data_IF_078541824050
#
_entry.id   IF_078541824050
#
_cell.length_a   1.000
_cell.length_b   1.000
_cell.length_c   1.000
_cell.angle_alpha   90.00
_cell.angle_beta   90.00
_cell.angle_gamma   90.00
#
_symmetry.space_group_name_H-M   'P 1'
#
loop_
_entity.id
_entity.type
_entity.pdbx_description
1 polymer ?
#
# COMPACT_ATOMS: atom_id res chain seq x y z
N UNK A 1 -5.92 14.69 -8.60
CA UNK A 1 -4.29 14.12 -8.54
C UNK A 1 -4.31 13.00 -9.33
N UNK A 2 -3.19 13.49 -9.99
CA UNK A 2 -2.85 12.36 -10.91
C UNK A 2 -1.74 11.31 -10.64
N UNK A 3 -1.48 11.09 -9.35
CA UNK A 3 -0.57 10.00 -8.75
C UNK A 3 -0.75 8.65 -9.58
N UNK A 4 -2.02 8.07 -9.43
CA UNK A 4 -1.94 7.26 -10.44
C UNK A 4 -1.50 6.91 -11.67
N UNK A 5 -1.90 7.73 -12.75
CA UNK A 5 -0.66 7.62 -13.29
C UNK A 5 0.72 8.11 -13.65
N UNK A 6 1.29 8.75 -12.54
CA UNK A 6 2.60 9.05 -12.50
C UNK A 6 3.24 7.66 -11.74
N UNK A 7 2.41 7.09 -10.87
CA UNK A 7 3.31 5.54 -10.07
C UNK A 7 3.48 4.44 -11.24
N UNK A 8 2.11 4.74 -12.12
CA UNK A 8 2.04 3.90 -13.46
C UNK A 8 3.09 3.77 -14.34
N UNK A 9 3.78 4.98 -14.47
CA UNK A 9 4.73 5.52 -15.70
C UNK A 9 5.96 5.01 -15.49
N UNK A 10 6.37 4.90 -14.18
CA UNK A 10 7.39 5.16 -13.31
C UNK A 10 8.30 3.65 -13.06
N UNK A 11 7.37 2.99 -12.78
CA UNK A 11 7.47 1.66 -12.05
C UNK A 11 8.37 0.59 -13.34
N UNK A 12 9.35 -0.09 -12.77
CA UNK A 12 10.24 -1.13 -13.39
C UNK A 12 9.68 -1.92 -13.06
N UNK A 13 8.98 -2.66 -14.47
CA UNK A 13 8.05 -3.28 -15.37
C UNK A 13 8.74 -5.06 -14.38
N UNK A 14 9.76 -5.40 -14.53
CA UNK A 14 9.75 -6.60 -13.46
C UNK A 14 9.10 -6.67 -12.03
N UNK A 15 9.19 -5.64 -11.36
CA UNK A 15 9.16 -5.14 -9.61
C UNK A 15 7.46 -5.13 -9.53
N UNK A 16 6.37 -4.47 -11.27
CA UNK A 16 5.24 -3.97 -10.92
C UNK A 16 4.02 -4.66 -9.62
N UNK A 17 4.38 -5.81 -9.60
CA UNK A 17 3.74 -6.26 -8.22
C UNK A 17 4.32 -6.42 -6.61
N UNK A 18 5.32 -5.44 -6.44
CA UNK A 18 5.75 -5.34 -5.77
C UNK A 18 5.20 -3.82 -5.32
N UNK A 19 5.68 -3.11 -5.54
CA UNK A 19 4.69 -1.85 -5.52
C UNK A 19 3.52 -1.70 -4.63
N UNK A 20 3.34 -0.60 -3.91
CA UNK A 20 2.35 -0.24 -3.49
C UNK A 20 1.00 0.20 -4.37
N UNK A 21 -0.35 -1.06 -4.16
CA UNK A 21 -1.03 -1.30 -4.68
C UNK A 21 -2.03 -0.10 -4.69
N UNK A 22 -1.82 1.44 -5.04
CA UNK A 22 -2.20 2.24 -5.02
C UNK A 22 -3.69 2.96 -5.21
N UNK A 23 -4.08 2.59 -6.73
CA UNK A 23 -4.89 2.57 -6.91
C UNK A 23 -6.58 1.74 -6.35
N UNK A 24 -5.94 0.33 -5.69
CA UNK A 24 -7.03 -0.66 -4.90
C UNK A 24 -7.39 0.10 -3.83
N UNK A 25 -6.11 0.76 -3.03
CA UNK A 25 -6.38 1.30 -2.06
C UNK A 25 -7.20 2.39 -2.49
N UNK A 26 -7.33 3.22 -3.29
CA UNK A 26 -8.40 4.27 -3.53
C UNK A 26 -9.82 3.91 -3.37
N UNK A 27 -9.67 2.47 -4.27
CA UNK A 27 -10.98 2.15 -4.44
C UNK A 27 -11.63 1.86 -2.77
N UNK A 28 -11.19 1.09 -1.96
CA UNK A 28 -11.01 0.69 -0.52
C UNK A 28 -11.74 2.37 -0.06
N UNK A 29 -11.02 3.36 -0.09
CA UNK A 29 -11.06 4.72 0.77
C UNK A 29 -12.55 5.02 -0.49
N UNK A 30 -12.95 5.14 -1.78
CA UNK A 30 -14.59 5.32 -1.90
C UNK A 30 -15.64 4.33 -1.57
N UNK A 31 -14.99 2.93 -1.70
CA UNK A 31 -16.28 2.25 -1.08
C UNK A 31 -16.51 1.96 0.35
N UNK A 32 -15.15 2.75 1.01
CA UNK A 32 -15.55 2.87 2.68
C UNK A 32 -16.76 4.37 2.69
N UNK A 33 -16.35 5.07 1.92
CA UNK A 33 -16.93 6.25 2.15
C UNK A 33 -18.57 6.01 1.43
N UNK A 34 -18.59 5.70 0.48
CA UNK A 34 -19.87 5.20 0.23
C UNK A 34 -21.08 4.16 0.93
N UNK A 35 -20.18 3.49 1.77
CA UNK A 35 -20.68 2.60 2.69
C UNK A 35 -21.38 3.12 4.00
N UNK A 36 -20.81 4.37 4.12
CA UNK A 36 -20.72 4.95 5.47
C UNK A 36 -22.20 5.32 5.44
N UNK A 37 -22.87 4.94 6.93
CA UNK A 37 -24.08 5.60 7.14
C UNK A 37 -24.27 7.18 6.84
N UNK A 38 -25.63 7.42 6.81
CA UNK A 38 -26.09 8.66 6.39
C UNK A 38 -26.08 9.78 7.62
N UNK A 39 -25.01 10.61 7.95
CA UNK A 39 -25.08 11.75 8.98
C UNK A 39 -26.15 12.06 9.33
N UNK A 40 -27.51 12.36 8.62
CA UNK A 40 -28.87 13.22 9.47
C UNK A 40 -29.67 12.05 9.69
N UNK A 41 -29.22 10.92 9.08
CA UNK A 41 -30.45 9.72 9.94
C UNK A 41 -29.71 8.64 10.71
N UNK A 42 -28.57 8.74 11.12
CA UNK A 42 -27.54 7.79 11.65
C UNK A 42 -27.26 8.24 13.31
N UNK A 43 -27.40 7.74 14.35
CA UNK A 43 -26.87 7.67 15.74
C UNK A 43 -25.39 7.98 15.22
N UNK A 44 -24.80 9.30 15.93
CA UNK A 44 -23.37 9.45 16.71
C UNK A 44 -22.86 8.31 16.82
N UNK A 45 -23.12 7.04 17.68
CA UNK A 45 -22.48 6.38 17.74
C UNK A 45 -22.39 4.79 16.16
N UNK A 46 -23.42 4.68 16.22
CA UNK A 46 -23.31 4.19 14.86
C UNK A 46 -22.33 4.49 13.85
N UNK A 47 -21.69 5.47 13.19
CA UNK A 47 -21.02 6.38 12.81
C UNK A 47 -19.87 6.18 13.32
N UNK A 48 -19.56 6.31 14.38
CA UNK A 48 -18.12 6.02 14.91
C UNK A 48 -17.80 4.76 15.11
N UNK A 49 -18.89 4.06 15.72
CA UNK A 49 -18.60 2.51 15.06
C UNK A 49 -17.95 2.04 13.89
N UNK A 50 -18.44 2.64 13.03
CA UNK A 50 -18.39 2.43 11.13
C UNK A 50 -16.91 2.74 11.04
N UNK A 51 -16.77 3.52 11.57
CA UNK A 51 -15.89 4.71 11.43
C UNK A 51 -14.49 3.67 12.02
N UNK A 52 -14.84 3.37 13.01
CA UNK A 52 -13.57 2.47 13.84
C UNK A 52 -13.43 1.24 13.48
N UNK A 53 -14.54 0.89 12.78
CA UNK A 53 -14.06 -0.54 12.00
C UNK A 53 -13.41 -0.63 10.72
N UNK A 54 -13.59 0.46 9.93
CA UNK A 54 -13.31 0.86 8.56
C UNK A 54 -11.89 0.83 8.88
N UNK A 55 -11.48 2.14 9.66
CA UNK A 55 -10.12 2.04 9.88
C UNK A 55 -8.88 1.32 10.60
N UNK A 56 -9.73 0.26 11.24
CA UNK A 56 -8.36 -1.35 11.72
C UNK A 56 -8.46 -1.83 10.37
N UNK A 57 -9.37 -2.01 9.37
CA UNK A 57 -9.97 -2.46 8.14
C UNK A 57 -8.25 -2.03 7.45
N UNK A 58 -8.42 -0.62 6.98
CA UNK A 58 -7.67 0.40 6.35
C UNK A 58 -6.59 0.21 6.66
N UNK A 59 -6.06 0.06 8.28
CA UNK A 59 -4.54 0.09 8.37
C UNK A 59 -3.64 -1.19 8.28
N UNK A 60 -4.73 -2.40 8.51
CA UNK A 60 -4.44 -3.60 8.06
C UNK A 60 -3.77 -3.69 6.46
N UNK A 61 -4.53 -2.93 5.21
CA UNK A 61 -4.12 -3.33 4.34
C UNK A 61 -2.87 -2.28 3.89
N UNK A 62 -2.72 -1.07 4.82
CA UNK A 62 -1.33 -0.25 4.52
C UNK A 62 -0.18 -1.32 5.28
N UNK A 63 -0.81 -1.72 6.50
CA UNK A 63 0.35 -2.70 7.53
C UNK A 63 1.01 -3.64 5.91
N UNK A 64 0.03 -4.52 5.29
CA UNK A 64 0.42 -5.69 4.81
C UNK A 64 1.27 -5.11 3.33
N UNK A 65 0.55 -4.40 2.82
CA UNK A 65 1.12 -3.29 1.69
C UNK A 65 3.10 -2.61 2.28
N UNK A 66 3.08 -2.31 3.12
CA UNK A 66 4.12 -1.50 3.73
C UNK A 66 4.65 -2.79 4.23
N UNK A 67 4.48 -4.01 4.51
CA UNK A 67 5.48 -5.57 4.95
C UNK A 67 5.59 -6.00 3.96
N UNK A 68 5.08 -5.72 2.74
CA UNK A 68 5.66 -6.44 1.01
C UNK A 68 6.25 -5.51 1.00
N UNK A 69 6.69 -4.17 0.70
CA UNK A 69 7.27 -3.05 0.10
C UNK A 69 8.21 -3.60 0.94
N UNK A 70 9.07 -3.80 2.61
CA UNK A 70 10.06 -3.53 2.86
C UNK A 70 10.77 -5.11 2.76
N UNK A 71 10.21 -6.54 2.88
CA UNK A 71 10.41 -7.63 2.55
C UNK A 71 11.38 -7.61 1.24
N UNK A 72 10.55 -6.48 0.32
CA UNK A 72 11.24 -7.01 -1.29
C UNK A 72 12.46 -5.85 -1.44
N UNK A 73 12.45 -4.22 -0.89
CA UNK A 73 13.56 -3.98 -0.56
C UNK A 73 14.68 -4.82 0.29
N UNK A 74 14.44 -5.29 1.25
CA UNK A 74 15.37 -5.72 2.15
C UNK A 74 15.91 -6.64 1.24
N UNK A 75 15.39 -7.93 0.62
CA UNK A 75 15.98 -8.47 -0.26
C UNK A 75 17.30 -8.24 -1.23
N UNK A 76 16.67 -7.09 -2.21
CA UNK A 76 16.97 -6.46 -3.53
C UNK A 76 18.59 -5.94 -2.70
N UNK A 77 18.33 -5.01 -1.57
CA UNK A 77 19.74 -4.69 -0.92
C UNK A 77 20.77 -5.61 -0.52
N UNK A 78 20.44 -6.75 0.00
CA UNK A 78 21.14 -8.34 0.03
C UNK A 78 21.71 -8.54 -0.95
N UNK A 79 20.90 -8.44 -1.63
CA UNK A 79 21.24 -9.22 -3.55
C UNK A 79 22.31 -8.13 -3.65
N UNK A 80 22.00 -6.69 -4.00
CA UNK A 80 23.04 -6.20 -4.34
C UNK A 80 24.08 -5.76 -3.51
N UNK A 81 24.53 -6.19 -2.21
CA UNK A 81 24.85 -6.45 -0.95
C UNK A 81 26.52 -7.93 -1.99
N UNK A 82 25.84 -9.01 -1.93
CA UNK A 82 25.98 -10.00 -2.25
C UNK A 82 27.07 -9.94 -3.57
N UNK A 83 26.59 -9.30 -4.41
CA UNK A 83 26.87 -9.18 -6.27
C UNK A 83 28.28 -7.86 -5.86
N UNK A 84 28.24 -6.54 -4.96
CA UNK A 84 28.93 -5.84 -4.81
C UNK A 84 30.34 -6.56 -4.19
N UNK A 85 30.07 -7.91 -3.24
CA UNK A 85 30.92 -8.34 -3.05
C UNK A 85 31.91 -9.17 -3.89
N UNK A 86 31.39 -9.50 -4.63
CA UNK A 86 32.46 -10.76 -5.40
C UNK A 86 32.48 -9.89 -6.50
N UNK A 87 32.27 -8.93 -6.89
CA UNK A 87 32.96 -8.03 -7.82
C UNK A 87 34.08 -7.68 -7.50
N UNK A 88 33.98 -7.49 -6.22
CA UNK A 88 35.59 -6.48 -5.66
C UNK A 88 36.47 -7.66 -5.07
N UNK A 89 36.37 -9.24 -5.22
CA UNK A 89 37.16 -10.38 -4.81
C UNK A 89 37.32 -10.77 -6.55
N UNK A 90 36.60 -9.97 -7.65
CA UNK A 90 36.94 -10.47 -9.07
C UNK A 90 38.15 -9.61 -9.37
N UNK A 91 38.61 -8.48 -8.92
CA UNK A 91 39.26 -7.20 -9.38
C UNK A 91 40.43 -8.00 -8.27
#
# INVERSE_FOLDING_TARGET
MKFTEHLGTHLTPEWRSQYIQYEKMKEVLYSGFEKMPPKEDSPASDIQRYFNKFQDEWFQICDEELRKINTFFAEKIAEADRKFTSLKNDL
#
